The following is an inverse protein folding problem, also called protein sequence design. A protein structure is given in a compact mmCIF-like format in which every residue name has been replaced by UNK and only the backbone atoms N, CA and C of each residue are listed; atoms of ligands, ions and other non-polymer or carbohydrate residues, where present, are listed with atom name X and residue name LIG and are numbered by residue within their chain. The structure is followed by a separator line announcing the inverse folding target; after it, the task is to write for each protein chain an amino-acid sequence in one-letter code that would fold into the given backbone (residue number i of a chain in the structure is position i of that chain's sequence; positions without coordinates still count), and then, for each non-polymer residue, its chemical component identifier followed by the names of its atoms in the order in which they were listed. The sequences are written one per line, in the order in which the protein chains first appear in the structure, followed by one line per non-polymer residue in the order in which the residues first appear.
data_IF_722867663731
#
_entry.id   IF_722867663731
#
_cell.length_a   1.000
_cell.length_b   1.000
_cell.length_c   1.000
_cell.angle_alpha   90.00
_cell.angle_beta   90.00
_cell.angle_gamma   90.00
#
_symmetry.space_group_name_H-M   'P 1'
#
loop_
_entity.id
_entity.type
_entity.pdbx_description
1 polymer ?
#
# COMPACT_ATOMS: atom_id res chain seq x y z
N UNK A 1 21.44 29.22 -46.17
CA UNK A 1 21.54 29.21 -45.00
C UNK A 1 20.44 29.35 -44.34
N UNK A 2 18.90 29.70 -44.64
CA UNK A 2 17.77 29.58 -43.92
C UNK A 2 17.40 28.53 -44.33
N UNK A 3 17.28 27.56 -44.97
CA UNK A 3 16.57 26.23 -44.78
C UNK A 3 18.19 25.32 -44.46
N UNK A 4 19.00 25.73 -43.85
CA UNK A 4 19.86 24.75 -43.23
C UNK A 4 20.17 25.09 -41.50
N UNK A 5 19.39 25.86 -41.54
CA UNK A 5 19.22 26.96 -40.05
C UNK A 5 18.25 25.94 -39.66
N UNK A 6 16.87 26.11 -40.45
CA UNK A 6 15.75 25.82 -40.38
C UNK A 6 15.78 24.06 -39.61
N UNK A 7 16.31 23.50 -40.66
CA UNK A 7 16.83 21.88 -40.52
C UNK A 7 17.28 21.61 -39.48
N UNK A 8 18.53 22.51 -38.96
CA UNK A 8 19.31 22.11 -37.60
C UNK A 8 18.33 22.44 -36.34
N UNK A 9 18.14 23.85 -36.72
CA UNK A 9 16.59 23.25 -35.15
C UNK A 9 15.61 22.61 -35.27
N UNK A 10 14.96 22.19 -36.45
CA UNK A 10 13.87 21.05 -36.26
C UNK A 10 15.09 19.86 -35.84
N UNK A 11 15.95 19.76 -35.63
CA UNK A 11 16.91 18.44 -35.73
C UNK A 11 17.41 18.39 -34.32
N UNK A 12 17.55 19.71 -33.82
CA UNK A 12 17.90 20.17 -32.45
C UNK A 12 16.61 20.24 -31.41
N UNK A 13 15.50 20.58 -31.89
CA UNK A 13 14.42 20.59 -30.91
C UNK A 13 13.51 18.70 -31.24
N UNK A 14 13.53 17.98 -31.90
CA UNK A 14 13.90 16.52 -32.14
C UNK A 14 14.18 15.94 -30.82
N UNK A 15 16.25 16.12 -31.15
CA UNK A 15 16.85 16.03 -30.50
C UNK A 15 16.50 15.78 -28.67
N UNK A 16 15.92 17.08 -28.25
CA UNK A 16 15.47 17.52 -26.92
C UNK A 16 14.39 16.97 -26.91
N UNK A 17 13.27 16.96 -27.77
CA UNK A 17 12.27 16.51 -27.16
C UNK A 17 12.56 14.98 -27.18
N UNK A 18 13.24 13.87 -27.56
CA UNK A 18 13.16 12.69 -27.40
C UNK A 18 14.24 11.93 -25.86
N UNK A 19 14.60 12.98 -25.67
CA UNK A 19 15.48 13.00 -24.81
C UNK A 19 14.88 13.32 -23.10
N UNK A 20 14.40 14.24 -23.20
CA UNK A 20 13.11 14.78 -22.32
C UNK A 20 12.39 14.08 -21.98
N UNK A 21 11.75 13.27 -23.14
CA UNK A 21 10.72 12.41 -23.36
C UNK A 21 11.12 10.98 -22.44
N UNK A 22 12.17 10.44 -22.83
CA UNK A 22 12.72 9.15 -22.30
C UNK A 22 13.41 9.56 -20.91
N UNK A 23 13.85 10.93 -20.45
CA UNK A 23 13.85 11.11 -19.05
C UNK A 23 12.69 10.98 -17.99
N UNK A 24 11.59 11.74 -18.64
CA UNK A 24 10.41 11.64 -17.77
C UNK A 24 9.94 10.30 -17.75
N UNK A 25 10.36 9.38 -18.67
CA UNK A 25 9.73 7.87 -19.03
C UNK A 25 10.54 7.55 -17.37
N UNK A 26 11.94 7.10 -17.81
CA UNK A 26 12.77 6.51 -16.41
C UNK A 26 13.03 7.13 -15.11
N UNK A 27 12.16 8.48 -14.68
CA UNK A 27 11.73 8.91 -13.52
C UNK A 27 10.93 8.17 -13.25
N UNK A 28 9.26 8.35 -14.00
CA UNK A 28 8.40 7.60 -13.95
C UNK A 28 7.84 6.15 -13.44
N UNK A 29 8.67 5.21 -14.12
CA UNK A 29 9.30 3.52 -14.32
C UNK A 29 10.04 3.55 -13.02
N UNK A 30 10.82 4.43 -12.46
CA UNK A 30 11.08 4.60 -11.20
C UNK A 30 10.67 4.24 -9.76
N UNK A 31 9.83 5.38 -10.23
CA UNK A 31 8.82 5.97 -8.94
C UNK A 31 7.36 4.62 -9.00
N UNK A 32 6.89 4.19 -10.42
CA UNK A 32 6.33 3.34 -9.84
C UNK A 32 6.65 1.84 -9.52
N UNK A 33 8.20 1.64 -9.39
CA UNK A 33 8.52 0.53 -8.95
C UNK A 33 8.88 0.60 -7.54
N UNK A 34 8.97 1.58 -7.23
CA UNK A 34 9.54 2.06 -5.73
C UNK A 34 8.01 2.03 -4.92
N UNK A 35 6.75 2.32 -5.90
CA UNK A 35 5.38 1.96 -5.24
C UNK A 35 4.92 0.53 -5.11
N UNK A 36 5.54 -0.66 -5.77
CA UNK A 36 5.43 -1.67 -6.13
C UNK A 36 6.11 -2.35 -4.59
N UNK A 37 7.15 -1.81 -4.45
CA UNK A 37 8.53 -2.71 -3.79
C UNK A 37 7.48 -2.07 -1.99
N UNK A 38 6.78 -0.82 -1.99
CA UNK A 38 6.17 0.10 -0.52
C UNK A 38 4.58 -1.12 -0.61
N UNK A 39 4.40 -1.47 -1.84
CA UNK A 39 3.01 -2.20 -1.66
C UNK A 39 3.75 -3.67 -1.43
N UNK A 40 4.46 -4.33 -1.71
CA UNK A 40 4.90 -5.50 -1.65
C UNK A 40 5.46 -5.48 0.27
N UNK A 41 5.93 -4.87 0.46
CA UNK A 41 6.10 -4.83 1.87
C UNK A 41 5.11 -4.36 3.10
N UNK A 42 4.17 -3.36 2.23
CA UNK A 42 3.12 -3.28 3.38
C UNK A 42 2.02 -4.26 3.18
N UNK A 43 1.57 -5.16 1.98
CA UNK A 43 1.12 -6.48 2.45
C UNK A 43 1.86 -7.46 2.92
N UNK A 44 2.95 -7.74 3.39
CA UNK A 44 3.85 -8.48 4.32
C UNK A 44 3.49 -8.38 5.63
N UNK A 45 3.22 -6.83 5.88
CA UNK A 45 2.68 -6.07 7.35
C UNK A 45 2.14 -6.34 7.84
N UNK A 46 0.86 -6.49 6.56
CA UNK A 46 -0.44 -6.75 6.88
C UNK A 46 -0.46 -8.13 7.22
N UNK A 47 -0.09 -9.23 6.45
CA UNK A 47 -0.24 -10.47 6.95
C UNK A 47 0.13 -10.86 8.36
N UNK A 48 1.17 -10.25 8.64
CA UNK A 48 1.97 -10.71 9.92
C UNK A 48 0.89 -9.75 11.09
N UNK A 49 0.08 -8.83 10.39
CA UNK A 49 -0.48 -8.63 11.77
C UNK A 49 -2.12 -9.57 11.90
N UNK A 50 -2.21 -10.01 10.59
CA UNK A 50 -3.38 -11.09 10.61
C UNK A 50 -3.40 -12.05 11.19
N UNK A 51 -2.18 -12.42 11.03
CA UNK A 51 -1.61 -13.77 12.23
C UNK A 51 -1.52 -13.12 13.44
N UNK A 52 -1.39 -11.68 13.60
CA UNK A 52 -1.51 -11.43 15.55
C UNK A 52 -2.96 -11.30 16.00
N UNK A 53 -3.91 -10.78 14.86
CA UNK A 53 -5.41 -10.85 15.24
C UNK A 53 -5.69 -12.37 15.67
N UNK A 54 -5.10 -13.17 14.64
CA UNK A 54 -5.83 -14.37 14.74
C UNK A 54 -5.25 -15.11 15.85
N UNK A 55 -4.39 -15.09 16.47
CA UNK A 55 -3.42 -15.47 17.48
C UNK A 55 -4.17 -14.91 19.22
N UNK A 56 -3.66 -13.55 19.04
CA UNK A 56 -4.78 -12.77 20.40
C UNK A 56 -6.33 -13.21 20.28
N UNK A 57 -6.83 -13.04 19.19
CA UNK A 57 -8.42 -13.94 19.36
C UNK A 57 -8.62 -14.95 19.81
N UNK A 58 -7.56 -16.08 19.32
CA UNK A 58 -7.80 -17.28 20.25
C UNK A 58 -7.14 -17.41 21.53
N UNK A 59 -6.26 -16.92 21.69
CA UNK A 59 -5.75 -16.57 23.53
C UNK A 59 -6.92 -15.83 24.21
N UNK A 60 -7.49 -14.83 23.91
CA UNK A 60 -9.01 -14.19 24.19
C UNK A 60 -10.14 -15.26 24.81
N UNK A 61 -10.40 -16.24 23.57
CA UNK A 61 -11.33 -17.05 23.54
C UNK A 61 -11.48 -18.61 24.72
N UNK A 62 -9.66 -18.14 24.46
CA UNK A 62 -9.47 -19.40 25.63
C UNK A 62 -9.33 -18.74 27.31
N UNK A 63 -9.24 -17.41 27.58
CA UNK A 63 -9.25 -17.00 28.51
C UNK A 63 -10.45 -16.75 28.73
N UNK A 64 -11.35 -16.73 28.15
CA UNK A 64 -12.91 -16.89 28.30
C UNK A 64 -13.07 -18.28 28.89
N UNK A 65 -12.53 -19.51 28.33
CA UNK A 65 -13.07 -20.81 28.82
C UNK A 65 -12.40 -20.75 30.22
N UNK A 66 -11.28 -20.36 30.44
CA UNK A 66 -10.58 -20.60 31.53
C UNK A 66 -11.30 -19.86 32.81
N UNK A 67 -11.98 -18.65 32.44
CA UNK A 67 -12.48 -18.42 33.49
C UNK A 67 -14.17 -18.34 33.78
N UNK A 68 -15.27 -19.03 32.32
CA UNK A 68 -15.94 -20.13 33.19
C UNK A 68 -15.61 -21.21 33.42
N UNK A 69 -14.46 -21.74 33.14
CA UNK A 69 -14.02 -23.19 34.25
C UNK A 69 -14.16 -23.10 35.75
N UNK A 70 -13.26 -22.06 35.38
CA UNK A 70 -12.84 -21.61 37.51
C UNK A 70 -14.03 -21.19 37.99
N UNK A 71 -15.13 -20.46 37.62
CA UNK A 71 -16.57 -19.93 38.25
C UNK A 71 -17.31 -20.96 38.20
N UNK A 72 -17.06 -22.10 37.99
CA UNK A 72 -18.16 -23.23 37.57
C UNK A 72 -19.75 -22.82 37.21
N UNK A 73 -19.08 -21.70 36.30
CA UNK A 73 -20.81 -20.79 35.53
C UNK A 73 -20.63 -21.70 33.99
N UNK A 74 -22.52 -21.67 34.33
CA UNK A 74 -22.83 -22.73 32.75
C UNK A 74 -23.37 -21.21 32.16
N UNK A 75 -22.96 -20.28 32.68
CA UNK A 75 -23.42 -18.71 31.40
C UNK A 75 -23.14 -17.69 32.31
N UNK A 76 -22.51 -17.07 32.07
CA UNK A 76 -21.44 -15.73 32.59
C UNK A 76 -22.57 -14.40 31.90
N UNK A 77 -23.53 -13.32 32.70
CA UNK A 77 -23.92 -12.28 32.16
C UNK A 77 -23.43 -11.70 31.50
N UNK A 78 -21.78 -11.38 32.17
CA UNK A 78 -20.87 -10.45 31.75
C UNK A 78 -19.62 -10.92 32.29
N UNK A 79 -18.63 -11.61 31.96
CA UNK A 79 -17.44 -12.10 32.13
C UNK A 79 -16.27 -10.33 32.58
N UNK A 80 -16.35 -10.31 33.32
CA UNK A 80 -15.69 -8.67 33.37
C UNK A 80 -14.45 -9.00 34.29
N UNK A 81 -13.19 -9.73 33.23
CA UNK A 81 -11.72 -9.77 34.06
C UNK A 81 -10.91 -8.72 33.01
N UNK A 82 -9.96 -7.93 34.40
CA UNK A 82 -8.97 -6.69 33.90
C UNK A 82 -8.26 -7.06 32.70
N UNK A 83 -7.80 -8.56 33.24
CA UNK A 83 -7.33 -9.59 31.83
C UNK A 83 -8.26 -9.25 30.24
N UNK A 84 -9.40 -9.97 30.20
CA UNK A 84 -10.01 -9.75 29.07
C UNK A 84 -10.18 -8.63 28.22
N UNK A 85 -10.31 -7.39 29.89
CA UNK A 85 -10.64 -6.13 28.74
C UNK A 85 -8.86 -5.36 28.21
N UNK A 86 -7.79 -5.82 28.78
CA UNK A 86 -6.71 -5.39 28.10
C UNK A 86 -6.20 -6.37 26.95
N UNK A 87 -6.50 -7.38 26.86
CA UNK A 87 -6.71 -8.27 25.44
C UNK A 87 -7.24 -7.76 24.63
N UNK A 88 -8.54 -7.57 24.73
CA UNK A 88 -9.53 -6.57 23.76
C UNK A 88 -9.38 -5.55 23.39
N UNK A 89 -8.55 -4.39 24.45
CA UNK A 89 -7.90 -3.19 23.64
C UNK A 89 -6.85 -3.39 22.70
N UNK A 90 -5.80 -4.13 23.29
CA UNK A 90 -4.54 -4.80 22.34
C UNK A 90 -5.22 -5.92 20.73
N UNK A 91 -6.14 -6.01 21.21
CA UNK A 91 -6.67 -6.45 19.62
C UNK A 91 -7.44 -5.28 18.51
N UNK A 92 -8.28 -4.59 19.39
CA UNK A 92 -8.31 -3.36 18.71
C UNK A 92 -7.27 -2.41 18.34
N UNK A 93 -6.50 -2.35 18.75
CA UNK A 93 -4.87 -1.36 18.50
C UNK A 93 -4.32 -2.32 17.31
N UNK A 94 -4.13 -3.87 17.45
CA UNK A 94 -3.44 -4.21 16.52
C UNK A 94 -4.94 -4.34 14.81
N UNK A 95 -6.38 -4.25 15.00
CA UNK A 95 -7.30 -4.25 14.02
C UNK A 95 -7.19 -2.85 13.51
N UNK A 96 -7.28 -1.71 13.76
CA UNK A 96 -6.66 -0.24 13.83
C UNK A 96 -5.80 -0.29 13.18
N UNK A 97 -4.53 -0.53 12.98
CA UNK A 97 -3.19 -0.37 12.64
C UNK A 97 -3.75 -1.36 11.58
N UNK A 98 -3.79 -2.60 11.14
CA UNK A 98 -4.51 -3.40 10.01
C UNK A 98 -5.44 -2.33 9.13
N UNK A 99 -6.71 -1.75 9.09
CA UNK A 99 -7.55 -1.05 9.05
C UNK A 99 -6.32 0.05 8.20
N UNK A 100 -5.88 0.31 9.01
CA UNK A 100 -5.09 1.67 8.69
C UNK A 100 -4.16 1.32 7.15
N UNK A 101 -3.23 0.02 7.44
CA UNK A 101 -2.37 -0.28 6.16
C UNK A 101 -3.24 -0.63 4.91
N UNK A 102 -4.54 -0.86 5.15
CA UNK A 102 -5.55 -1.29 3.81
C UNK A 102 -6.04 -0.23 3.46
N UNK A 103 -6.42 0.80 4.14
CA UNK A 103 -6.41 2.10 2.97
C UNK A 103 -4.82 2.53 2.59
N UNK A 104 -4.04 2.31 3.61
CA UNK A 104 -2.80 3.01 2.59
C UNK A 104 -2.50 2.17 1.21
N UNK A 105 -2.48 0.80 1.43
CA UNK A 105 -2.79 0.00 0.13
C UNK A 105 -3.72 0.09 -0.99
N UNK A 106 -5.00 0.77 -0.58
CA UNK A 106 -5.74 1.25 -1.67
C UNK A 106 -5.52 2.55 -2.14
N UNK A 107 -4.24 3.69 -1.25
CA UNK A 107 -3.73 4.71 -1.77
C UNK A 107 -2.65 4.59 -2.76
N UNK A 108 -1.82 3.48 -2.22
CA UNK A 108 -0.52 3.01 -3.25
C UNK A 108 -0.84 2.43 -4.60
N UNK A 109 -1.80 2.17 -4.55
CA UNK A 109 -2.77 1.66 -5.99
C UNK A 109 -3.63 2.10 -7.09
N UNK A 110 -4.23 3.40 -6.38
CA UNK A 110 -4.57 4.47 -6.98
C UNK A 110 -3.45 5.35 -7.57
N UNK A 111 -2.05 5.55 -6.57
CA UNK A 111 -1.40 6.54 -7.49
C UNK A 111 -0.72 5.61 -8.15
N UNK A 112 -0.02 4.50 -7.72
CA UNK A 112 0.24 3.92 -9.29
C UNK A 112 -0.46 3.70 -10.17
N UNK A 113 -1.76 3.52 -10.52
CA UNK A 113 -2.48 3.90 -11.61
C UNK A 113 -2.50 5.05 -12.67
N UNK A 114 -2.32 6.12 -11.36
CA UNK A 114 -1.81 7.18 -11.99
C UNK A 114 -0.84 7.58 -12.94
N UNK A 115 0.16 6.98 -11.95
CA UNK A 115 1.88 6.91 -12.97
C UNK A 115 1.90 6.43 -13.86
N UNK A 116 1.35 4.84 -14.11
CA UNK A 116 0.85 4.25 -15.06
C UNK A 116 0.36 5.11 -16.55
N UNK A 117 -0.97 5.83 -15.98
CA UNK A 117 -1.89 6.40 -17.23
C UNK A 117 -0.94 7.35 -17.62
N UNK A 118 0.23 8.32 -16.91
CA UNK A 118 1.12 9.09 -17.52
C UNK A 118 2.40 8.40 -17.93
N UNK A 119 2.60 7.59 -17.60
CA UNK A 119 3.61 6.85 -18.42
C UNK A 119 3.02 6.54 -19.89
N UNK A 120 1.84 5.93 -20.16
CA UNK A 120 1.44 5.76 -21.65
C UNK A 120 1.14 6.86 -22.39
N UNK A 121 0.46 7.91 -21.45
CA UNK A 121 0.61 9.37 -22.13
C UNK A 121 1.40 9.43 -22.96
N UNK A 122 2.92 9.51 -22.30
CA UNK A 122 4.21 10.30 -22.78
C UNK A 122 4.45 9.20 -23.59
N UNK A 123 4.17 7.91 -23.33
CA UNK A 123 4.65 7.14 -24.54
C UNK A 123 3.84 6.71 -25.84
N UNK A 124 2.88 7.45 -25.68
CA UNK A 124 1.31 7.93 -26.86
C UNK A 124 1.92 9.34 -27.63
N UNK A 125 2.44 10.01 -26.87
CA UNK A 125 2.98 11.64 -27.40
C UNK A 125 4.47 11.20 -27.70
N UNK A 126 5.10 10.10 -27.75
CA UNK A 126 6.61 9.66 -28.08
C UNK A 126 6.52 9.64 -29.61
N UNK A 127 5.30 8.22 -29.40
CA UNK A 127 5.02 7.62 -30.76
C UNK A 127 4.34 8.63 -31.84
N UNK A 128 4.12 9.39 -31.91
CA UNK A 128 3.38 10.81 -32.51
C UNK A 128 4.21 11.64 -33.24
N UNK A 129 5.33 11.51 -32.72
CA UNK A 129 6.20 12.65 -33.29
C UNK A 129 7.76 12.00 -33.80
#
# INVERSE_FOLDING_TARGET
MLRQVQQYLERFFNRLYVYEMSDCLAMLSTKIRNIDETILYTQQKKTQLQLLIDRETVALENKYIDLLDAQHMRCPEKIHGKEITKMKVKLNEIESEYARLERYLTQLNAEKKEKQQECDLLLTLKLAY
#
